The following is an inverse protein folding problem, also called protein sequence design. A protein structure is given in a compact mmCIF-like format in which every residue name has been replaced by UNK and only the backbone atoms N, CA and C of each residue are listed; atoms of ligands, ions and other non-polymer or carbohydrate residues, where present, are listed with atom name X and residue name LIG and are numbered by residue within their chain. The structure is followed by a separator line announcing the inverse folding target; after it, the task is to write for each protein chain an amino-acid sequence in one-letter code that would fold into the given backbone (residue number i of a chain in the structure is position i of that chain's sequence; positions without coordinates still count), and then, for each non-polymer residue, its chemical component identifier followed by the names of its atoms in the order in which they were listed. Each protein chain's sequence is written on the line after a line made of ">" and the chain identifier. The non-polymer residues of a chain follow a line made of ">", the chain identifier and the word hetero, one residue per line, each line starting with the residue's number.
data_IF_723564443745
#
_entry.id   IF_723564443745
#
_cell.length_a   1.000
_cell.length_b   1.000
_cell.length_c   1.000
_cell.angle_alpha   90.00
_cell.angle_beta   90.00
_cell.angle_gamma   90.00
#
_symmetry.space_group_name_H-M   'P 1'
#
loop_
_entity.id
_entity.type
_entity.pdbx_description
1 polymer ?
#
# COMPACT_ATOMS: atom_id res chain seq x y z
N UNK A 1 -1.50 -12.75 20.29
CA UNK A 1 -2.45 -11.86 18.96
C UNK A 1 -1.62 -10.71 17.83
N UNK A 2 -1.73 -10.93 16.47
CA UNK A 2 -0.66 -9.45 15.98
C UNK A 2 -1.78 -9.36 15.34
N UNK A 3 -2.18 -8.15 15.17
CA UNK A 3 -2.81 -7.10 14.95
C UNK A 3 -2.34 -6.40 13.65
N UNK A 4 -3.42 -6.98 12.76
CA UNK A 4 -2.34 -6.09 11.43
C UNK A 4 -3.44 -4.44 11.30
N UNK A 5 -2.78 -4.17 10.84
CA UNK A 5 -2.97 -2.61 10.12
C UNK A 5 -3.49 -2.62 8.75
N UNK A 6 -4.32 -2.57 7.96
CA UNK A 6 -4.65 -2.45 6.74
C UNK A 6 -5.22 -0.75 6.08
N UNK A 7 -4.14 -0.53 4.50
CA UNK A 7 -5.53 0.90 3.86
C UNK A 7 -5.48 -0.12 2.62
N UNK A 8 -6.60 0.77 2.19
CA UNK A 8 -6.53 0.67 1.13
C UNK A 8 -6.33 1.67 -0.11
N UNK A 9 -5.56 1.68 -1.35
CA UNK A 9 -5.20 2.12 -2.51
C UNK A 9 -6.03 2.07 -3.64
N UNK A 10 -6.16 2.95 -4.04
CA UNK A 10 -7.01 3.09 -5.52
C UNK A 10 -6.38 4.39 -6.45
N UNK A 11 -7.00 3.87 -7.66
CA UNK A 11 -6.27 4.77 -8.74
C UNK A 11 -5.08 4.27 -9.18
N UNK A 12 -4.83 2.95 -8.92
CA UNK A 12 -3.51 2.90 -9.30
C UNK A 12 -3.72 2.32 -11.53
N UNK A 13 -2.47 2.72 -11.79
CA UNK A 13 -2.61 2.49 -13.14
C UNK A 13 -2.64 0.93 -13.33
N UNK A 14 -3.34 -0.23 -14.28
CA UNK A 14 -3.68 -1.28 -14.34
C UNK A 14 -2.18 -1.60 -14.95
N UNK A 15 -0.90 -1.29 -15.25
CA UNK A 15 0.35 -1.80 -15.22
C UNK A 15 1.36 -2.03 -13.93
N UNK A 16 0.46 -1.17 -12.51
CA UNK A 16 1.30 -1.33 -11.47
C UNK A 16 1.23 -2.67 -10.67
N UNK A 17 2.50 -3.25 -10.51
CA UNK A 17 3.03 -4.32 -9.47
C UNK A 17 3.04 -4.48 -7.97
N UNK A 18 3.34 -5.26 -7.21
CA UNK A 18 3.90 -5.22 -6.26
C UNK A 18 4.88 -4.71 -5.89
N UNK A 19 6.17 -4.44 -6.96
CA UNK A 19 6.90 -3.60 -6.92
C UNK A 19 7.07 -2.41 -7.09
N UNK A 20 5.74 -1.63 -7.79
CA UNK A 20 5.99 0.03 -7.67
C UNK A 20 5.53 0.37 -6.33
N UNK A 21 3.79 -0.61 -6.02
CA UNK A 21 3.44 -0.25 -4.59
C UNK A 21 4.59 -0.31 -3.21
N UNK A 22 5.86 -1.09 -3.48
CA UNK A 22 6.70 -1.18 -2.54
C UNK A 22 7.44 -0.28 -2.89
N UNK A 23 7.86 0.66 -4.44
CA UNK A 23 8.67 1.30 -4.35
C UNK A 23 8.25 2.66 -3.84
N UNK A 24 6.82 2.94 -4.07
CA UNK A 24 5.97 4.11 -3.45
C UNK A 24 5.87 4.43 -1.93
N UNK A 25 5.97 3.54 -1.65
CA UNK A 25 6.13 3.36 0.24
C UNK A 25 7.43 3.29 0.61
N UNK A 26 8.73 3.50 -0.43
CA UNK A 26 10.00 3.24 0.11
C UNK A 26 10.14 4.21 1.69
N UNK A 27 10.63 3.32 2.21
CA UNK A 27 10.89 4.16 3.86
C UNK A 27 9.99 3.74 4.71
N UNK A 28 8.75 2.76 4.26
CA UNK A 28 7.95 2.35 5.30
C UNK A 28 8.63 0.64 4.97
N UNK A 29 8.13 -0.10 6.61
CA UNK A 29 8.16 -1.14 6.26
C UNK A 29 7.43 -2.26 5.90
N UNK A 30 6.88 -2.38 4.70
CA UNK A 30 5.91 -3.59 4.60
C UNK A 30 6.27 -5.02 4.36
N UNK A 31 5.45 -5.40 5.21
CA UNK A 31 6.16 -6.88 5.30
C UNK A 31 5.84 -7.98 3.83
N UNK A 32 6.81 -9.01 3.68
CA UNK A 32 6.46 -9.65 2.40
C UNK A 32 5.18 -10.43 2.57
N UNK A 33 4.77 -10.86 1.28
CA UNK A 33 2.98 -11.35 1.13
C UNK A 33 2.15 -10.53 2.08
N UNK A 34 2.15 -8.63 1.97
CA UNK A 34 1.47 -8.11 2.22
C UNK A 34 0.81 -6.87 1.90
N UNK A 35 1.21 -6.90 0.35
CA UNK A 35 0.83 -6.52 -0.63
C UNK A 35 -0.49 -7.31 -1.50
N UNK A 36 -1.97 -6.94 -1.93
CA UNK A 36 -2.57 -7.43 -2.42
C UNK A 36 -3.38 -6.35 -3.45
N UNK A 37 -2.92 -7.04 -4.47
CA UNK A 37 -3.69 -6.45 -5.80
C UNK A 37 -5.20 -7.11 -6.46
N UNK A 38 -6.01 -6.25 -6.28
CA UNK A 38 -7.59 -7.21 -6.35
C UNK A 38 -7.84 -6.65 -7.70
N UNK A 39 -7.11 -5.43 -8.39
CA UNK A 39 -7.69 -4.93 -9.21
C UNK A 39 -9.20 -4.34 -9.28
N UNK A 40 -9.86 -4.05 -10.60
CA UNK A 40 -11.35 -3.62 -10.75
C UNK A 40 -11.40 -2.91 -11.46
N UNK A 41 -11.88 -1.79 -11.14
CA UNK A 41 -12.39 -0.16 -12.36
C UNK A 41 -11.64 0.49 -11.70
N UNK A 42 -11.37 0.63 -10.67
CA UNK A 42 -10.53 1.90 -9.70
C UNK A 42 -8.74 1.08 -9.32
N UNK A 43 -8.55 -0.55 -9.86
CA UNK A 43 -7.00 -0.56 -9.49
C UNK A 43 -6.88 -0.91 -7.73
N UNK A 44 -7.89 -1.51 -7.03
CA UNK A 44 -7.74 -1.60 -6.31
C UNK A 44 -6.57 -2.39 -5.33
N UNK A 45 -5.65 -1.61 -4.29
CA UNK A 45 -4.68 -2.60 -4.28
C UNK A 45 -4.88 -2.00 -2.52
N UNK A 46 -4.78 -3.57 -1.27
CA UNK A 46 -4.46 -3.37 0.41
C UNK A 46 -3.34 -4.08 0.36
N UNK A 47 -2.92 -3.35 1.39
CA UNK A 47 -1.66 -3.36 1.88
C UNK A 47 -1.88 -3.18 3.34
N UNK A 48 -1.09 -4.68 3.52
CA UNK A 48 -1.13 -4.69 5.28
C UNK A 48 0.55 -4.16 6.16
N UNK A 49 0.10 -3.36 7.54
CA UNK A 49 1.08 -2.88 8.13
C UNK A 49 1.46 -3.91 9.41
N UNK A 50 2.91 -4.01 10.40
CA UNK A 50 2.87 -4.60 11.29
C UNK A 50 2.41 -3.74 12.45
N UNK A 51 2.19 -2.03 12.21
CA UNK A 51 2.39 -1.04 13.45
C UNK A 51 1.57 0.17 12.78
N UNK A 52 0.44 0.44 13.72
CA UNK A 52 -0.06 1.43 13.24
C UNK A 52 0.51 2.65 12.44
N UNK A 53 1.65 3.39 13.12
CA UNK A 53 2.82 4.18 12.64
C UNK A 53 3.13 4.04 11.48
N UNK A 54 3.55 2.63 10.34
CA UNK A 54 3.61 2.59 9.47
C UNK A 54 2.48 3.03 8.45
N UNK A 55 1.46 2.47 9.06
CA UNK A 55 -0.07 2.65 8.26
C UNK A 55 -0.31 4.19 8.14
N UNK A 56 0.05 4.49 9.42
CA UNK A 56 -0.60 6.29 9.56
C UNK A 56 0.70 6.73 8.55
N UNK A 57 1.79 6.67 8.26
CA UNK A 57 2.74 7.03 7.39
C UNK A 57 2.43 6.70 6.22
N UNK A 58 1.95 6.07 5.88
CA UNK A 58 1.60 5.70 4.18
C UNK A 58 0.45 6.16 4.27
N UNK A 59 -0.46 6.56 4.84
CA UNK A 59 -2.09 7.02 4.81
C UNK A 59 -1.05 8.50 4.00
N UNK A 60 0.11 9.28 4.88
CA UNK A 60 0.37 10.70 4.29
C UNK A 60 1.20 10.72 3.33
N UNK A 61 1.33 9.35 2.64
CA UNK A 61 1.94 9.17 1.45
C UNK A 61 1.03 9.31 -0.02
N UNK A 62 0.53 10.73 -0.59
CA UNK A 62 -0.70 11.20 -1.58
C UNK A 62 0.05 10.66 -2.92
N UNK A 63 -0.31 10.61 -3.95
CA UNK A 63 0.13 10.29 -5.45
C UNK A 63 0.49 11.61 -6.22
N UNK A 64 0.00 12.99 -5.39
CA UNK A 64 0.23 13.57 -6.06
C UNK A 64 1.01 14.91 -5.56
N UNK A 65 2.05 15.12 -6.46
CA UNK A 65 3.07 15.72 -7.06
C UNK A 65 4.83 15.47 -5.92
N UNK A 66 5.31 14.75 -6.70
CA UNK A 66 6.87 15.19 -6.78
C UNK A 66 6.95 15.80 -8.27
#
# INVERSE_FOLDING_TARGET
>A
MFYMYYIRLQNLPLSAGIKDVRHFFSGIDIPEGHVQIIGGERGDVFIGFRSYVDASQAMLKNGGNS
#
